data_IF_900598801975
#
_entry.id   IF_900598801975
#
_cell.length_a   1.000
_cell.length_b   1.000
_cell.length_c   1.000
_cell.angle_alpha   90.00
_cell.angle_beta   90.00
_cell.angle_gamma   90.00
#
_symmetry.space_group_name_H-M   'P 1'
#
loop_
_entity.id
_entity.type
_entity.pdbx_description
1 polymer ?
#
# COMPACT_ATOMS: atom_id res chain seq x y z
N UNK A 1 -11.89 -21.73 7.79
CA UNK A 1 -11.07 -20.91 8.02
C UNK A 1 -11.16 -20.31 9.87
N UNK A 2 -10.49 -21.02 10.54
CA UNK A 2 -10.51 -20.64 11.85
C UNK A 2 -10.40 -19.15 12.16
N UNK A 3 -11.94 -18.69 12.70
CA UNK A 3 -11.95 -17.16 13.22
C UNK A 3 -10.43 -16.99 14.21
N UNK A 4 -9.90 -15.73 13.85
CA UNK A 4 -9.22 -15.46 15.10
C UNK A 4 -9.67 -14.49 16.39
N UNK A 5 -9.71 -15.73 17.52
CA UNK A 5 -10.27 -15.12 18.63
C UNK A 5 -9.78 -13.97 18.99
N UNK A 6 -10.51 -13.05 19.28
CA UNK A 6 -9.79 -11.51 19.52
C UNK A 6 -10.62 -11.30 21.01
N UNK A 7 -9.83 -10.80 21.77
CA UNK A 7 -9.97 -10.28 22.90
C UNK A 7 -9.87 -8.92 22.94
N UNK A 8 -10.55 -8.15 24.08
CA UNK A 8 -10.22 -6.24 24.55
C UNK A 8 -8.88 -6.45 25.46
N UNK A 9 -8.65 -7.59 25.61
CA UNK A 9 -6.75 -7.75 26.56
C UNK A 9 -6.06 -7.48 25.19
N UNK A 10 -6.67 -7.78 24.19
CA UNK A 10 -5.52 -7.87 22.74
C UNK A 10 -5.43 -6.62 21.97
N UNK A 11 -5.88 -5.64 22.78
CA UNK A 11 -5.70 -4.06 22.08
C UNK A 11 -5.67 -3.11 22.71
N UNK A 12 -6.08 -3.65 24.23
CA UNK A 12 -6.55 -2.95 25.36
C UNK A 12 -4.83 -2.98 26.61
N UNK A 13 -3.56 -3.54 26.03
CA UNK A 13 -2.36 -3.58 26.78
C UNK A 13 -0.93 -2.50 26.86
N UNK A 14 -0.48 -2.38 27.11
CA UNK A 14 0.74 -1.50 27.21
C UNK A 14 1.38 -1.54 26.04
N UNK A 15 1.55 -2.62 25.44
CA UNK A 15 2.32 -3.33 23.98
C UNK A 15 1.62 -2.70 23.11
N UNK A 16 1.00 -3.12 22.61
CA UNK A 16 -0.39 -2.00 21.61
C UNK A 16 -0.32 -0.51 21.91
N UNK A 17 -0.15 0.06 23.23
CA UNK A 17 -0.28 1.27 23.37
C UNK A 17 1.30 1.89 23.02
N UNK A 18 2.42 1.67 23.22
CA UNK A 18 3.81 1.34 23.08
C UNK A 18 3.75 1.68 21.66
N UNK A 19 3.35 0.80 20.87
CA UNK A 19 3.69 0.25 19.77
C UNK A 19 3.98 1.79 18.84
N UNK A 20 5.30 2.12 18.49
CA UNK A 20 5.64 3.19 17.91
C UNK A 20 5.82 2.49 16.07
N UNK A 21 4.94 3.34 15.19
CA UNK A 21 5.52 3.29 13.92
C UNK A 21 5.95 4.24 13.56
N UNK A 22 7.62 4.91 12.66
CA UNK A 22 7.85 3.71 12.38
C UNK A 22 8.69 3.01 13.75
N UNK A 23 9.11 1.66 13.98
CA UNK A 23 9.74 0.93 14.91
C UNK A 23 11.20 1.54 14.59
N UNK A 24 11.39 1.28 16.10
CA UNK A 24 12.89 2.42 16.12
C UNK A 24 13.94 1.07 15.17
N UNK A 25 13.60 -0.42 15.52
CA UNK A 25 14.75 -1.05 14.79
C UNK A 25 13.85 -1.66 13.85
N UNK A 26 13.16 -1.50 13.52
CA UNK A 26 12.58 -2.18 12.40
C UNK A 26 12.17 -1.27 11.27
N UNK A 27 11.99 -0.16 11.49
CA UNK A 27 11.22 0.77 10.34
C UNK A 27 9.82 0.93 10.24
N UNK A 28 8.95 1.03 9.66
CA UNK A 28 7.83 1.22 9.11
C UNK A 28 6.96 -0.13 9.10
N UNK A 29 6.38 -0.45 10.13
CA UNK A 29 5.51 -1.95 9.96
C UNK A 29 4.13 -1.62 9.03
N UNK A 30 3.50 -0.61 9.07
CA UNK A 30 1.99 -0.30 8.67
C UNK A 30 1.51 1.28 7.90
N UNK A 31 0.81 1.30 7.59
CA UNK A 31 0.05 2.91 7.45
C UNK A 31 1.23 3.24 6.01
N UNK A 32 0.54 4.86 6.09
CA UNK A 32 1.79 5.36 4.97
C UNK A 32 2.85 5.70 5.21
N UNK A 33 4.07 5.46 4.66
CA UNK A 33 5.63 6.12 5.12
C UNK A 33 5.18 7.52 4.99
N UNK A 34 5.72 8.23 5.72
CA UNK A 34 5.92 9.79 5.40
C UNK A 34 6.41 10.15 4.29
N UNK A 35 6.05 10.90 3.60
CA UNK A 35 6.66 11.50 2.22
C UNK A 35 7.79 12.22 2.52
N UNK A 36 9.06 11.64 1.88
CA UNK A 36 10.22 12.13 2.67
C UNK A 36 10.62 13.53 1.41
N UNK A 37 9.21 13.73 0.39
CA UNK A 37 9.14 14.55 -0.55
C UNK A 37 7.90 14.90 -0.17
N UNK A 38 7.43 15.75 1.01
CA UNK A 38 5.94 16.87 0.60
C UNK A 38 6.33 17.72 -0.54
N UNK A 39 6.84 17.73 -1.50
CA UNK A 39 6.53 18.26 -2.62
C UNK A 39 6.22 17.70 -4.07
N UNK A 40 6.32 16.23 -3.70
CA UNK A 40 5.54 15.47 -4.71
C UNK A 40 4.55 14.89 -4.26
N UNK A 41 3.47 15.00 -5.16
CA UNK A 41 1.91 14.92 -5.06
C UNK A 41 1.78 14.09 -6.33
N UNK A 42 1.07 12.81 -5.77
CA UNK A 42 0.57 11.87 -7.40
C UNK A 42 -0.65 13.09 -7.91
N UNK A 43 -0.81 13.15 -9.01
CA UNK A 43 -1.63 13.72 -9.95
C UNK A 43 -2.93 14.28 -9.22
N UNK A 44 -3.19 15.36 -8.89
CA UNK A 44 -4.16 16.17 -8.36
C UNK A 44 -5.53 15.48 -8.63
N UNK A 45 -5.91 15.00 -9.81
CA UNK A 45 -7.16 14.10 -9.74
C UNK A 45 -7.50 13.05 -8.70
N UNK A 46 -8.42 13.13 -7.93
CA UNK A 46 -8.54 12.31 -6.67
C UNK A 46 -9.50 11.21 -7.50
N UNK A 47 -9.90 10.79 -8.36
CA UNK A 47 -10.47 9.87 -9.00
C UNK A 47 -9.35 9.30 -9.86
N UNK A 48 -8.09 9.58 -10.31
CA UNK A 48 -7.66 8.59 -11.34
C UNK A 48 -7.11 7.70 -9.78
N UNK A 49 -6.94 5.95 -10.61
CA UNK A 49 -6.26 5.39 -9.01
C UNK A 49 -4.82 5.49 -9.50
N UNK A 50 -4.32 5.27 -8.34
CA UNK A 50 -2.65 4.98 -8.04
C UNK A 50 -2.66 3.96 -8.67
N UNK A 51 -2.00 3.87 -9.88
CA UNK A 51 -1.22 2.38 -10.38
C UNK A 51 -0.17 2.18 -9.59
N UNK A 52 0.35 0.85 -10.05
CA UNK A 52 1.59 0.63 -9.30
C UNK A 52 2.70 1.06 -10.20
N UNK A 53 2.50 1.86 -11.50
CA UNK A 53 3.51 2.83 -12.27
C UNK A 53 3.71 4.01 -11.39
N UNK A 54 2.88 4.36 -10.76
CA UNK A 54 2.47 5.90 -10.19
C UNK A 54 3.28 5.99 -8.75
N UNK A 55 3.61 4.97 -8.42
CA UNK A 55 4.06 4.43 -6.94
C UNK A 55 5.56 3.73 -7.28
N UNK A 56 5.70 3.34 -8.46
CA UNK A 56 7.12 2.73 -8.72
C UNK A 56 8.08 4.20 -8.96
N UNK A 57 7.44 5.12 -10.07
CA UNK A 57 7.66 6.37 -10.68
C UNK A 57 7.78 7.47 -9.22
N UNK A 58 7.20 7.25 -8.13
CA UNK A 58 7.56 8.08 -6.77
C UNK A 58 8.73 8.22 -6.08
N UNK A 59 9.30 9.17 -6.36
CA UNK A 59 10.70 9.40 -5.14
C UNK A 59 10.37 8.68 -3.95
N UNK A 60 10.72 7.44 -3.95
CA UNK A 60 10.72 6.34 -3.06
C UNK A 60 11.47 6.62 -1.80
N UNK A 61 11.07 6.68 -0.28
CA UNK A 61 11.21 6.09 0.93
C UNK A 61 11.29 4.87 1.30
N UNK A 62 10.75 4.08 0.43
CA UNK A 62 10.15 2.80 1.62
C UNK A 62 10.83 1.24 0.44
N UNK A 63 11.46 1.53 -1.30
CA UNK A 63 12.04 0.08 -1.23
C UNK A 63 12.73 -0.45 -0.72
N UNK A 64 12.96 -0.69 0.33
CA UNK A 64 13.67 -2.28 1.08
C UNK A 64 13.56 -3.28 0.24
N UNK A 65 14.40 -3.81 -0.25
CA UNK A 65 14.50 -5.11 -1.43
C UNK A 65 14.09 -5.38 -2.87
N UNK A 66 13.64 -4.32 -3.46
CA UNK A 66 13.15 -4.26 -4.69
C UNK A 66 14.29 -3.62 -5.65
N UNK A 67 15.51 -4.16 -5.89
CA UNK A 67 16.75 -3.78 -6.74
C UNK A 67 17.42 -2.23 -6.72
N UNK A 68 18.96 -2.48 -6.26
CA UNK A 68 19.63 -1.73 -5.55
C UNK A 68 19.77 -0.33 -6.56
N UNK A 69 19.34 -0.68 -7.54
CA UNK A 69 19.42 0.15 -9.30
C UNK A 69 18.36 1.23 -9.23
N UNK A 70 17.26 1.98 -8.57
CA UNK A 70 16.57 2.49 -9.05
C UNK A 70 16.54 3.81 -8.01
N UNK A 71 17.12 3.80 -7.12
CA UNK A 71 17.32 5.42 -6.06
C UNK A 71 19.05 5.83 -6.54
N UNK A 72 20.20 5.10 -7.20
CA UNK A 72 20.99 5.16 -7.49
C UNK A 72 20.80 6.61 -8.73
N UNK A 73 19.97 6.92 -9.54
CA UNK A 73 19.42 6.83 -10.72
C UNK A 73 19.54 8.51 -10.63
N UNK A 74 19.05 9.40 -9.51
CA UNK A 74 18.92 10.76 -9.21
C UNK A 74 19.91 11.29 -8.91
N UNK A 75 20.68 10.32 -7.86
CA UNK A 75 22.09 11.29 -7.01
C UNK A 75 23.34 11.15 -7.39
N UNK A 76 23.14 10.29 -8.37
CA UNK A 76 24.66 9.88 -9.10
C UNK A 76 24.39 10.11 -11.05
N UNK A 77 25.17 10.37 -11.52
CA UNK A 77 25.75 10.23 -12.82
C UNK A 77 26.09 8.92 -12.83
N UNK A 78 25.37 8.09 -13.36
CA UNK A 78 25.95 6.70 -13.84
C UNK A 78 26.97 5.85 -12.71
N UNK A 79 26.85 5.32 -11.53
CA UNK A 79 28.19 5.01 -10.78
C UNK A 79 29.45 3.90 -11.46
N UNK A 80 29.45 4.53 -11.81
CA UNK A 80 31.17 3.83 -12.59
C UNK A 80 31.22 1.90 -12.00
N UNK A 81 31.10 2.02 -10.79
CA UNK A 81 31.32 0.48 -10.70
C UNK A 81 29.77 0.62 -9.20
N UNK A 82 29.95 -0.17 -8.90
CA UNK A 82 29.09 -1.05 -7.61
C UNK A 82 29.81 -0.46 -6.28
N UNK A 83 30.54 -0.48 -6.23
CA UNK A 83 31.68 0.02 -4.81
C UNK A 83 30.95 1.55 -4.71
N UNK A 84 31.30 2.21 -5.95
CA UNK A 84 30.83 3.75 -5.52
C UNK A 84 29.56 4.41 -5.23
N UNK A 85 28.37 3.54 -5.47
CA UNK A 85 27.27 3.32 -5.68
C UNK A 85 27.09 2.90 -4.09
N UNK A 86 27.57 2.08 -3.69
CA UNK A 86 27.89 1.39 -2.47
C UNK A 86 28.35 2.58 -1.13
N UNK A 87 29.11 2.78 -1.86
CA UNK A 87 30.16 4.40 -0.79
C UNK A 87 29.25 5.64 -0.99
N UNK A 88 28.65 6.24 -2.42
CA UNK A 88 27.68 6.92 -2.20
C UNK A 88 26.65 6.62 -1.04
N UNK A 89 25.84 5.53 -1.34
CA UNK A 89 24.48 5.38 -0.07
C UNK A 89 24.95 5.80 1.51
N UNK A 90 26.74 5.14 1.42
CA UNK A 90 26.72 5.18 2.56
C UNK A 90 26.82 6.99 3.43
N UNK A 91 27.64 7.73 2.26
CA UNK A 91 27.69 8.74 2.52
C UNK A 91 27.03 9.89 2.38
N UNK A 92 25.98 10.00 1.63
CA UNK A 92 24.94 10.71 1.14
C UNK A 92 23.88 10.16 1.80
N UNK A 93 23.63 9.02 2.09
CA UNK A 93 22.06 8.66 2.58
C UNK A 93 22.67 7.79 3.86
N UNK A 94 22.99 8.29 5.00
CA UNK A 94 23.85 7.59 5.87
C UNK A 94 22.17 6.54 6.90
N UNK A 95 21.19 7.03 6.81
CA UNK A 95 20.31 6.22 7.23
C UNK A 95 19.30 5.14 6.16
N UNK A 96 20.04 4.80 5.04
CA UNK A 96 19.51 4.19 4.23
C UNK A 96 20.87 2.67 4.24
N UNK A 97 21.90 3.21 4.77
CA UNK A 97 22.94 1.87 5.09
C UNK A 97 22.76 1.01 6.73
N UNK A 98 21.59 2.01 7.64
CA UNK A 98 21.60 0.76 8.92
C UNK A 98 20.85 -0.11 7.95
N UNK A 99 21.07 -1.51 8.36
CA UNK A 99 20.23 -2.88 7.99
C UNK A 99 19.54 -2.71 9.14
N UNK A 100 18.10 -2.20 9.58
CA UNK A 100 17.41 -2.47 10.91
C UNK A 100 17.44 -4.32 10.68
N UNK A 101 17.87 -5.31 10.03
CA UNK A 101 17.78 -6.28 9.86
C UNK A 101 18.97 -7.19 10.28
N UNK A 102 19.68 -6.36 10.85
CA UNK A 102 21.12 -6.56 11.49
C UNK A 102 20.95 -7.40 12.74
N UNK A 103 20.09 -6.91 13.39
CA UNK A 103 19.66 -7.56 15.14
C UNK A 103 19.34 -9.19 14.30
N UNK A 104 20.05 -9.87 15.78
CA UNK A 104 19.60 -11.31 15.56
C UNK A 104 18.19 -11.34 16.60
N UNK A 105 16.83 -10.95 16.08
CA UNK A 105 15.69 -10.73 16.96
C UNK A 105 14.71 -11.73 16.79
N UNK A 106 14.39 -12.27 17.52
CA UNK A 106 13.88 -13.65 17.39
C UNK A 106 12.77 -13.38 16.12
N UNK A 107 12.44 -14.45 15.51
CA UNK A 107 11.03 -13.88 14.32
C UNK A 107 9.69 -13.46 15.01
N UNK A 108 9.57 -14.03 16.22
CA UNK A 108 8.33 -14.61 16.80
C UNK A 108 8.01 -13.29 17.65
N UNK A 109 9.69 -12.46 17.96
CA UNK A 109 9.01 -10.80 18.48
C UNK A 109 8.67 -9.77 17.57
N UNK A 110 9.77 -10.05 15.90
CA UNK A 110 9.18 -9.34 15.10
C UNK A 110 7.53 -9.61 14.74
N UNK A 111 6.94 -10.75 14.58
CA UNK A 111 5.48 -10.96 13.96
C UNK A 111 4.60 -10.40 14.91
N UNK A 112 5.53 -10.27 16.31
CA UNK A 112 4.39 -9.92 17.51
C UNK A 112 4.55 -7.70 17.20
N UNK A 113 5.48 -7.75 17.41
CA UNK A 113 5.63 -5.89 17.15
C UNK A 113 4.50 -5.24 16.09
N UNK A 114 5.30 -6.13 14.96
CA UNK A 114 4.31 -6.27 13.51
C UNK A 114 2.47 -6.18 13.75
N UNK A 115 2.27 -7.01 14.95
CA UNK A 115 1.12 -6.47 15.10
C UNK A 115 0.20 -5.77 15.90
N UNK A 116 1.14 -5.26 17.14
CA UNK A 116 0.76 -5.19 18.11
C UNK A 116 0.85 -3.05 17.12
N UNK A 117 1.94 -2.52 15.91
CA UNK A 117 1.87 -1.85 15.16
C UNK A 117 0.76 -1.45 14.85
N UNK A 118 0.04 -2.51 14.02
CA UNK A 118 -0.86 -2.91 13.31
C UNK A 118 -2.23 -2.31 14.36
N UNK A 119 -2.44 -3.19 15.61
CA UNK A 119 -3.72 -3.19 16.40
C UNK A 119 -3.24 -1.11 16.07
N UNK A 120 -2.97 -1.32 17.26
CA UNK A 120 -2.45 0.25 17.32
C UNK A 120 -2.86 1.40 16.08
N UNK A 121 -2.21 0.69 15.15
CA UNK A 121 -2.60 1.50 13.66
C UNK A 121 -4.07 1.47 13.98
N UNK A 122 -4.48 0.85 14.03
CA UNK A 122 -6.42 0.59 13.95
C UNK A 122 -7.39 1.41 14.92
N UNK A 123 -6.65 1.31 16.09
CA UNK A 123 -7.10 1.96 17.33
C UNK A 123 -7.17 3.67 16.81
N UNK A 124 -5.88 3.91 16.21
CA UNK A 124 -5.93 5.14 16.52
C UNK A 124 -6.54 6.00 14.87
N UNK A 125 -6.91 5.19 14.38
CA UNK A 125 -8.09 5.30 12.80
C UNK A 125 -6.94 5.63 11.85
N UNK A 126 -5.87 5.93 12.17
CA UNK A 126 -4.79 6.09 11.04
C UNK A 126 -4.60 5.85 9.96
N UNK A 127 -5.28 4.53 9.64
CA UNK A 127 -6.01 3.62 8.02
C UNK A 127 -6.68 4.11 7.73
N UNK A 128 -7.61 4.58 8.08
CA UNK A 128 -8.92 5.58 7.19
C UNK A 128 -8.32 6.51 6.71
N UNK A 129 -7.13 6.95 6.35
CA UNK A 129 -7.06 8.37 5.47
C UNK A 129 -5.92 7.64 4.93
N UNK A 130 -4.99 5.94 5.36
CA UNK A 130 -3.96 5.71 4.33
C UNK A 130 -4.37 5.78 3.00
N UNK A 131 -3.70 5.74 1.79
CA UNK A 131 -4.38 4.69 0.77
C UNK A 131 -3.52 3.71 0.57
N UNK A 132 -4.16 2.75 0.21
CA UNK A 132 -3.12 1.39 0.00
C UNK A 132 -3.33 0.81 -1.47
N UNK A 133 -2.23 0.71 -2.01
CA UNK A 133 -2.16 0.76 -3.38
C UNK A 133 -3.20 -0.47 -4.15
N UNK A 134 -3.66 -1.85 -3.36
CA UNK A 134 -4.65 -2.43 -3.91
C UNK A 134 -6.28 -2.46 -3.16
N UNK A 135 -6.52 -1.29 -2.79
CA UNK A 135 -8.34 -0.84 -2.02
C UNK A 135 -8.68 0.12 -3.42
N UNK A 136 -9.65 -0.55 -3.49
CA UNK A 136 -10.58 0.23 -4.47
C UNK A 136 -11.82 0.41 -3.42
N UNK A 137 -11.29 1.15 -2.49
CA UNK A 137 -12.55 2.05 -1.99
C UNK A 137 -13.05 0.94 -0.76
N UNK A 138 -12.68 -0.16 -0.84
CA UNK A 138 -13.26 -1.49 0.33
C UNK A 138 -12.20 -2.11 0.31
N UNK A 139 -11.50 -2.55 1.27
CA UNK A 139 -10.45 -2.92 1.32
C UNK A 139 -10.54 -4.72 0.94
N UNK A 140 -9.72 -5.64 1.08
CA UNK A 140 -9.57 -7.23 0.34
C UNK A 140 -10.44 -7.43 1.42
N UNK A 141 -11.66 -8.19 0.98
CA UNK A 141 -12.85 -9.15 2.16
C UNK A 141 -11.40 -10.04 2.31
N UNK A 142 -12.14 -10.39 3.52
CA UNK A 142 -11.38 -10.93 4.91
C UNK A 142 -9.57 -10.75 5.31
N UNK A 143 -9.75 -9.09 5.02
CA UNK A 143 -8.17 -8.45 5.20
C UNK A 143 -8.10 -9.00 6.87
N UNK A 144 -7.12 -9.04 7.21
CA UNK A 144 -6.81 -8.86 8.60
C UNK A 144 -7.42 -7.71 9.66
N UNK A 145 -7.23 -6.51 8.87
CA UNK A 145 -7.60 -4.94 8.95
C UNK A 145 -9.48 -5.10 9.07
N UNK A 146 -9.91 -6.03 8.50
CA UNK A 146 -11.45 -5.76 8.52
C UNK A 146 -11.64 -6.91 9.45
N UNK A 147 -11.16 -7.99 10.10
CA UNK A 147 -11.48 -8.30 10.78
C UNK A 147 -11.18 -7.90 12.34
N UNK A 148 -9.76 -6.95 12.23
CA UNK A 148 -10.15 -6.05 13.31
C UNK A 148 -10.65 -5.45 13.54
N UNK A 149 -11.40 -4.39 12.81
CA UNK A 149 -12.74 -3.38 12.70
C UNK A 149 -13.51 -3.91 13.04
N UNK A 150 -14.21 -4.90 12.32
CA UNK A 150 -15.55 -6.00 12.88
C UNK A 150 -15.43 -6.17 14.44
N UNK A 151 -14.03 -6.67 14.79
CA UNK A 151 -13.95 -6.87 16.31
C UNK A 151 -14.36 -5.59 16.99
N UNK A 152 -13.32 -4.46 16.89
CA UNK A 152 -13.43 -3.29 17.59
C UNK A 152 -14.95 -2.58 17.07
N UNK A 153 -15.98 -2.65 16.59
CA UNK A 153 -16.66 -2.40 16.50
C UNK A 153 -17.98 -3.01 16.80
N UNK A 154 -17.95 -4.53 17.24
CA UNK A 154 -18.44 -5.46 17.93
C UNK A 154 -18.34 -5.08 19.84
N UNK A 155 -17.18 -4.89 19.54
CA UNK A 155 -16.60 -4.45 21.15
C UNK A 155 -17.12 -2.97 22.00
N UNK A 156 -16.82 -2.06 20.54
CA UNK A 156 -17.33 -0.80 21.54
C UNK A 156 -19.07 -0.59 21.04
N UNK A 157 -19.82 -1.96 20.72
CA UNK A 157 -21.20 -1.97 21.30
C UNK A 157 -21.50 -2.23 22.42
N UNK A 158 -20.66 -3.09 22.54
CA UNK A 158 -21.01 -4.26 23.86
C UNK A 158 -20.23 -3.36 25.39
N UNK A 159 -19.19 -2.24 25.15
CA UNK A 159 -18.62 -1.84 26.19
C UNK A 159 -18.66 0.11 25.86
N UNK A 160 -19.64 0.48 26.84
CA UNK A 160 -19.90 2.03 26.38
C UNK A 160 -18.31 2.79 26.79
N UNK A 161 -17.54 2.18 27.82
CA UNK A 161 -16.27 2.99 28.04
C UNK A 161 -14.75 2.98 27.28
N UNK A 162 -15.39 1.61 26.42
CA UNK A 162 -14.81 1.21 25.55
C UNK A 162 -15.09 2.40 24.29
N UNK A 163 -16.39 2.46 23.97
CA UNK A 163 -17.00 3.04 22.70
C UNK A 163 -16.08 4.80 23.20
N UNK A 164 -16.66 5.22 24.53
CA UNK A 164 -16.35 6.71 24.49
C UNK A 164 -14.93 6.86 24.54
N UNK A 165 -14.06 5.83 25.14
CA UNK A 165 -12.42 6.07 24.88
C UNK A 165 -11.97 6.15 23.33
N UNK A 166 -12.59 5.11 22.45
CA UNK A 166 -12.19 5.26 20.85
C UNK A 166 -12.60 5.30 19.95
N UNK A 167 -14.03 5.45 20.29
CA UNK A 167 -15.34 6.00 19.48
C UNK A 167 -16.03 4.46 18.90
N UNK A 168 -16.88 4.80 17.74
CA UNK A 168 -17.64 3.16 17.46
C UNK A 168 -17.37 2.61 16.28
N UNK A 169 -17.06 3.71 15.42
CA UNK A 169 -16.74 3.75 14.07
C UNK A 169 -15.27 3.40 14.22
N UNK A 170 -14.92 2.16 13.45
CA UNK A 170 -13.27 1.65 13.08
C UNK A 170 -13.00 1.64 11.66
N UNK A 171 -14.08 1.50 10.88
CA UNK A 171 -14.50 1.13 9.06
C UNK A 171 -14.39 2.75 8.98
N UNK A 172 -13.19 2.42 7.70
CA UNK A 172 -13.32 3.72 7.13
C UNK A 172 -14.90 4.31 6.39
N UNK A 173 -15.42 5.14 6.63
CA UNK A 173 -16.80 5.73 5.77
C UNK A 173 -16.83 5.45 4.27
N UNK A 174 -17.79 4.69 4.02
CA UNK A 174 -18.02 4.39 2.77
C UNK A 174 -18.16 5.78 1.92
N UNK A 175 -16.98 6.22 1.27
CA UNK A 175 -17.58 7.43 0.55
C UNK A 175 -18.44 7.44 -0.40
N UNK A 176 -19.54 8.05 -0.16
CA UNK A 176 -20.97 7.91 -0.29
C UNK A 176 -20.74 8.06 -1.82
N UNK A 177 -21.74 7.38 -2.37
CA UNK A 177 -21.55 7.36 -3.88
C UNK A 177 -21.53 8.98 -4.14
N UNK A 178 -20.23 9.42 -4.92
CA UNK A 178 -20.01 10.90 -5.34
C UNK A 178 -21.93 11.28 -5.90
N UNK A 179 -22.85 12.41 -5.35
CA UNK A 179 -23.80 12.56 -5.57
C UNK A 179 -23.70 12.68 -6.76
N UNK A 180 -24.88 11.38 -7.44
CA UNK A 180 -24.63 11.05 -9.00
C UNK A 180 -25.42 12.73 -9.74
N UNK A 181 -23.97 12.87 -10.51
CA UNK A 181 -24.04 13.89 -11.59
C UNK A 181 -25.38 14.17 -12.00
N UNK A 182 -26.08 15.37 -11.62
CA UNK A 182 -27.64 15.53 -12.11
C UNK A 182 -27.60 15.19 -13.34
N UNK A 183 -28.40 14.60 -13.81
CA UNK A 183 -28.66 13.09 -15.05
C UNK A 183 -28.16 14.53 -15.94
N UNK A 184 -26.80 14.45 -17.03
CA UNK A 184 -26.68 15.87 -17.87
C UNK A 184 -28.07 15.27 -18.48
N UNK A 185 -28.05 17.24 -19.28
CA UNK A 185 -29.71 16.58 -19.78
C UNK A 185 -29.33 16.34 -21.29
N UNK A 186 -30.56 14.92 -21.43
CA UNK A 186 -29.94 14.57 -22.25
C UNK A 186 -29.91 15.23 -24.13
N UNK A 187 -28.79 14.86 -24.55
CA UNK A 187 -28.42 15.62 -25.12
C UNK A 187 -29.33 14.82 -26.58
N UNK A 188 -30.25 15.47 -27.15
CA UNK A 188 -30.98 14.76 -28.35
C UNK A 188 -29.49 14.32 -29.15
N UNK A 189 -29.62 13.30 -29.24
CA UNK A 189 -28.23 12.76 -29.85
C UNK A 189 -29.04 13.00 -31.98
N UNK A 190 -28.76 13.61 -32.40
CA UNK A 190 -29.22 13.76 -33.62
C UNK A 190 -29.09 12.36 -34.73
N UNK A 191 -30.49 12.06 -35.48
CA UNK A 191 -30.49 10.77 -35.89
C UNK A 191 -28.80 10.45 -36.36
N UNK A 192 -28.52 9.31 -36.74
CA UNK A 192 -27.16 8.82 -37.39
C UNK A 192 -27.69 8.81 -38.38
N UNK A 193 -26.46 9.30 -38.82
CA UNK A 193 -25.93 9.81 -40.46
C UNK A 193 -25.96 8.25 -41.49
N UNK A 194 -27.34 7.86 -41.89
CA UNK A 194 -26.87 6.77 -42.74
C UNK A 194 -25.91 6.63 -43.43
N UNK A 195 -24.65 6.15 -43.65
CA UNK A 195 -23.69 5.81 -44.82
C UNK A 195 -22.11 5.95 -44.63
N UNK A 196 -22.15 4.90 -43.69
CA UNK A 196 -20.01 4.88 -44.68
C UNK A 196 -20.16 3.22 -44.31
N UNK A 197 -19.92 2.60 -45.58
CA UNK A 197 -19.38 1.35 -45.83
C UNK A 197 -18.35 1.59 -45.39
N UNK A 198 -18.05 0.07 -44.56
CA UNK A 198 -16.89 -0.10 -43.81
C UNK A 198 -15.92 -0.89 -44.81
N UNK A 199 -14.79 -0.11 -45.33
CA UNK A 199 -13.84 -1.17 -46.27
C UNK A 199 -12.32 -0.59 -45.27
N UNK A 200 -12.25 -2.07 -44.95
CA UNK A 200 -10.50 -2.46 -44.44
C UNK A 200 -10.74 -3.75 -43.53
N UNK A 201 -10.91 -4.56 -43.71
CA UNK A 201 -10.52 -6.18 -43.20
C UNK A 201 -8.56 -5.57 -43.00
N UNK A 202 -8.33 -5.00 -41.49
CA UNK A 202 -6.77 -4.78 -41.32
C UNK A 202 -6.36 -6.39 -40.63
N UNK A 203 -5.73 -7.31 -41.63
CA UNK A 203 -4.97 -8.46 -41.48
C UNK A 203 -3.87 -8.26 -40.26
N UNK A 204 -4.49 -8.90 -39.22
CA UNK A 204 -3.39 -9.02 -37.77
C UNK A 204 -2.33 -9.84 -38.31
N UNK A 205 -0.98 -9.36 -38.17
CA UNK A 205 -0.11 -10.11 -38.56
C UNK A 205 0.41 -11.22 -36.93
N UNK A 206 0.41 -12.66 -37.66
CA UNK A 206 0.95 -14.28 -37.07
C UNK A 206 1.55 -13.45 -36.14
N UNK A 207 1.10 -14.46 -34.67
CA UNK A 207 2.29 -13.82 -33.22
C UNK A 207 3.24 -15.08 -33.33
N UNK A 208 4.08 -15.07 -33.60
CA UNK A 208 5.13 -16.36 -33.73
C UNK A 208 5.76 -16.32 -32.10
N UNK A 209 5.32 -18.06 -32.13
CA UNK A 209 5.49 -18.88 -31.01
C UNK A 209 6.91 -18.94 -30.30
N UNK A 210 7.48 -18.13 -29.56
CA UNK A 210 8.99 -18.82 -28.66
C UNK A 210 8.58 -19.83 -28.40
N UNK A 211 9.83 -20.98 -28.63
CA UNK A 211 9.94 -21.87 -28.25
C UNK A 211 11.12 -21.46 -26.73
N UNK A 212 10.37 -22.55 -25.95
CA UNK A 212 10.67 -22.43 -24.40
C UNK A 212 12.65 -23.61 -24.95
N UNK A 213 13.62 -22.77 -24.31
CA UNK A 213 15.05 -23.45 -24.39
C UNK A 213 14.96 -24.43 -23.43
N UNK A 214 14.80 -25.46 -22.82
CA UNK A 214 14.74 -26.58 -22.17
C UNK A 214 16.43 -26.46 -21.91
N UNK A 215 16.94 -25.97 -20.25
CA UNK A 215 18.09 -26.31 -20.05
C UNK A 215 17.92 -27.47 -18.91
N UNK A 216 19.19 -28.63 -19.68
CA UNK A 216 19.71 -30.06 -18.35
C UNK A 216 20.07 -29.62 -17.47
N UNK A 217 19.64 -30.19 -16.03
CA UNK A 217 19.79 -30.39 -14.80
C UNK A 217 20.96 -31.36 -15.03
N UNK A 218 22.31 -31.15 -14.36
CA UNK A 218 23.45 -31.85 -14.48
C UNK A 218 23.37 -32.62 -12.90
N UNK A 219 23.39 -33.70 -12.43
CA UNK A 219 23.77 -34.60 -11.43
C UNK A 219 24.99 -34.52 -11.49
#
# INVERSE_FOLDING_TARGET
MQRMQLSREDFDNPEVAGAVNPHPDYGYFHGPIPNPNPTWRPHPDPRTPVTTADNENAPTPGSSYATSQSMATKCVASPSSQIALRRHIRNAHPGATLNPFRTNIPQAERIRAKSYALKRWILSRGWRTARYVKEPGEGPMYSIIQDYCNFLEQLAQEDNDFAQQFGTEFHRPRLGKPPTPPSAPKRKRAPPKKGHKATGSRKQPARARRCCRVVPETA
#
